data_IF_722366519693
#
_entry.id   IF_722366519693
#
_cell.length_a   1.000
_cell.length_b   1.000
_cell.length_c   1.000
_cell.angle_alpha   90.00
_cell.angle_beta   90.00
_cell.angle_gamma   90.00
#
_symmetry.space_group_name_H-M   'P 1'
#
loop_
_entity.id
_entity.type
_entity.pdbx_description
1 polymer ?
#
# COMPACT_ATOMS: atom_id res chain seq x y z
N UNK A 1 48.46 36.11 36.25
CA UNK A 1 47.46 35.64 34.83
C UNK A 1 47.49 34.15 34.85
N UNK A 2 48.61 33.40 35.33
CA UNK A 2 48.28 31.70 35.38
C UNK A 2 47.19 31.57 37.01
N UNK A 3 47.02 31.98 37.93
CA UNK A 3 46.09 32.50 38.94
C UNK A 3 44.45 32.53 38.15
N UNK A 4 44.39 33.62 37.65
CA UNK A 4 42.95 34.40 37.31
C UNK A 4 42.60 32.91 35.81
N UNK A 5 43.56 32.15 35.18
CA UNK A 5 43.08 31.55 34.01
C UNK A 5 42.86 29.81 34.65
N UNK A 6 43.34 29.51 35.55
CA UNK A 6 42.95 28.52 36.37
C UNK A 6 42.06 28.32 36.71
N UNK A 7 41.19 29.96 37.94
CA UNK A 7 39.99 29.87 38.27
C UNK A 7 39.07 29.84 37.08
N UNK A 8 39.11 30.93 35.93
CA UNK A 8 38.35 30.89 35.05
C UNK A 8 37.96 29.67 34.17
N UNK A 9 38.90 28.93 33.82
CA UNK A 9 38.78 27.39 33.54
C UNK A 9 38.15 26.30 34.60
N UNK A 10 37.91 26.70 35.60
CA UNK A 10 38.10 26.13 37.23
C UNK A 10 35.78 26.21 36.97
N UNK A 11 35.66 27.46 36.69
CA UNK A 11 34.55 27.95 36.84
C UNK A 11 33.74 27.13 35.19
N UNK A 12 34.32 27.35 34.18
CA UNK A 12 33.72 27.01 33.08
C UNK A 12 33.57 25.45 33.11
N UNK A 13 34.67 24.46 33.80
CA UNK A 13 34.40 23.02 33.94
C UNK A 13 33.13 22.91 35.09
N UNK A 14 33.32 23.84 36.00
CA UNK A 14 31.98 23.52 36.77
C UNK A 14 30.24 23.92 36.25
N UNK A 15 30.42 24.81 35.25
CA UNK A 15 29.30 25.43 35.18
C UNK A 15 28.53 24.79 33.52
N UNK A 16 29.65 23.56 33.26
CA UNK A 16 29.54 22.90 32.25
C UNK A 16 28.53 21.86 32.17
N UNK A 17 27.47 21.76 31.51
CA UNK A 17 25.88 21.09 31.64
C UNK A 17 26.29 19.66 31.19
N UNK A 18 27.87 19.32 31.19
CA UNK A 18 28.18 18.21 30.38
C UNK A 18 27.06 16.29 30.99
N UNK A 19 26.11 16.16 32.05
CA UNK A 19 25.77 15.57 32.48
C UNK A 19 24.31 15.51 31.56
N UNK A 20 23.63 17.06 31.51
CA UNK A 20 22.80 16.95 29.96
C UNK A 20 23.11 17.28 28.74
N UNK A 21 24.40 17.23 28.58
CA UNK A 21 25.02 16.95 26.83
C UNK A 21 24.63 15.57 26.68
N UNK A 22 25.42 14.46 27.65
CA UNK A 22 24.78 12.87 27.36
C UNK A 22 23.38 12.63 27.86
N UNK A 23 22.88 13.35 28.32
CA UNK A 23 21.05 12.51 28.70
C UNK A 23 20.88 12.37 27.67
N UNK A 24 20.46 13.15 26.54
CA UNK A 24 20.02 13.03 25.40
C UNK A 24 20.02 11.63 24.84
N UNK A 25 21.45 11.44 24.65
CA UNK A 25 21.78 10.38 23.65
C UNK A 25 21.62 9.30 24.54
N UNK A 26 22.16 9.15 25.53
CA UNK A 26 21.56 7.76 26.26
C UNK A 26 20.39 7.74 26.42
N UNK A 27 19.15 8.26 26.24
CA UNK A 27 17.70 8.16 26.33
C UNK A 27 16.97 7.62 24.84
N UNK A 28 18.14 8.50 23.76
CA UNK A 28 17.56 8.22 22.46
C UNK A 28 17.87 6.37 22.10
N UNK A 29 19.39 6.30 22.68
CA UNK A 29 19.80 4.87 22.38
C UNK A 29 18.79 3.88 23.67
N UNK A 30 18.56 3.77 24.47
CA UNK A 30 17.51 3.58 25.15
C UNK A 30 15.93 3.22 24.83
N UNK A 31 15.71 4.57 24.17
CA UNK A 31 14.44 4.34 23.48
C UNK A 31 14.44 3.57 22.01
N UNK A 32 15.38 3.27 21.28
CA UNK A 32 15.54 2.86 19.75
C UNK A 32 15.76 1.81 20.79
N UNK A 33 16.06 1.22 21.49
CA UNK A 33 16.44 -0.26 22.41
C UNK A 33 15.35 -0.81 22.67
N UNK A 34 14.66 -0.59 23.42
CA UNK A 34 13.17 -0.92 23.96
C UNK A 34 12.05 -0.53 22.40
N UNK A 35 12.23 0.38 21.41
CA UNK A 35 11.54 0.02 20.27
C UNK A 35 11.89 -1.36 19.07
N UNK A 36 12.84 -1.53 19.02
CA UNK A 36 13.99 -2.52 18.59
C UNK A 36 13.38 -3.92 19.17
N UNK A 37 13.30 -3.95 20.07
CA UNK A 37 12.74 -5.23 20.52
C UNK A 37 11.04 -5.81 20.75
N UNK A 38 10.40 -4.52 20.24
CA UNK A 38 8.98 -4.39 19.78
C UNK A 38 8.77 -4.39 18.90
N UNK A 39 9.63 -4.58 17.70
CA UNK A 39 10.06 -5.11 16.38
C UNK A 39 9.83 -3.62 15.25
N UNK A 40 10.18 -2.14 16.21
CA UNK A 40 10.66 -1.14 14.93
C UNK A 40 11.52 -1.24 15.08
N UNK A 41 12.07 -1.15 13.96
CA UNK A 41 12.98 -0.45 13.53
C UNK A 41 13.55 1.12 13.52
N UNK A 42 14.11 1.75 14.03
CA UNK A 42 15.24 3.07 14.09
C UNK A 42 16.41 3.08 13.36
N UNK A 43 15.86 3.74 12.28
CA UNK A 43 17.40 3.87 11.32
C UNK A 43 18.34 5.08 11.97
N UNK A 44 17.50 5.94 12.39
CA UNK A 44 18.52 7.07 12.78
C UNK A 44 18.16 8.01 14.32
N UNK A 45 19.77 7.96 15.06
CA UNK A 45 19.27 8.49 16.21
C UNK A 45 18.12 9.48 16.45
N UNK A 46 18.28 10.91 15.79
CA UNK A 46 17.22 11.62 15.55
C UNK A 46 16.07 11.41 15.22
N UNK A 47 15.90 10.63 15.03
CA UNK A 47 14.45 9.97 13.73
C UNK A 47 13.30 10.17 15.15
N UNK A 48 13.63 9.52 16.40
CA UNK A 48 12.54 9.73 17.79
C UNK A 48 12.29 11.87 17.91
N UNK A 49 13.21 12.23 17.40
CA UNK A 49 13.02 14.06 17.59
C UNK A 49 12.03 14.26 16.97
N UNK A 50 12.46 14.10 14.94
CA UNK A 50 11.50 14.18 14.18
C UNK A 50 10.68 13.33 14.30
N UNK A 51 10.32 12.64 14.80
CA UNK A 51 8.55 12.22 15.07
C UNK A 51 7.89 13.24 16.04
N UNK A 52 8.93 13.31 16.93
CA UNK A 52 7.95 14.36 18.31
C UNK A 52 7.51 15.35 17.65
N UNK A 53 7.64 16.09 16.85
CA UNK A 53 8.07 17.35 15.66
C UNK A 53 7.20 17.36 14.83
N UNK A 54 6.11 15.97 14.28
CA UNK A 54 5.56 15.72 13.61
C UNK A 54 4.26 16.41 13.22
N UNK A 55 3.15 16.96 13.13
CA UNK A 55 2.12 17.92 12.98
C UNK A 55 1.11 17.03 12.23
N UNK A 56 2.02 16.45 11.29
CA UNK A 56 0.49 15.32 10.67
C UNK A 56 0.93 14.02 10.28
N UNK A 57 0.20 13.54 10.13
CA UNK A 57 0.32 11.93 8.99
C UNK A 57 -0.06 11.43 7.56
N UNK A 58 0.67 11.64 6.83
CA UNK A 58 0.49 11.22 5.64
C UNK A 58 0.53 9.49 5.36
N UNK A 59 -0.51 9.19 4.59
CA UNK A 59 -0.57 7.58 4.61
C UNK A 59 -0.69 7.28 3.16
N UNK A 60 0.03 6.09 3.03
CA UNK A 60 0.08 5.60 0.88
C UNK A 60 -1.42 4.58 1.33
N UNK A 61 -1.58 4.54 0.44
CA UNK A 61 -3.21 3.34 0.52
C UNK A 61 -2.40 2.10 0.11
N UNK A 62 -1.91 1.63 -1.12
CA UNK A 62 -2.10 0.78 -1.05
C UNK A 62 -0.96 -0.35 -0.50
N UNK A 63 -1.03 -1.75 0.21
CA UNK A 63 -0.05 -2.12 1.41
C UNK A 63 -0.11 -1.52 2.64
N UNK A 64 -0.51 -0.40 2.99
CA UNK A 64 -0.37 0.21 3.90
C UNK A 64 -1.48 0.58 4.87
N UNK A 65 -2.85 1.24 3.90
CA UNK A 65 -3.47 1.13 4.96
C UNK A 65 -4.73 0.06 4.58
N UNK A 66 -4.33 -0.62 3.32
CA UNK A 66 -5.13 -1.66 2.78
C UNK A 66 -3.69 -2.66 2.44
N UNK A 67 -4.28 -4.42 2.35
CA UNK A 67 -3.52 -5.38 2.69
C UNK A 67 -2.97 -5.10 1.22
N UNK A 68 -3.15 -4.86 0.35
CA UNK A 68 -2.43 -4.49 -1.09
C UNK A 68 -2.62 -5.98 -1.68
N UNK A 69 -4.02 -6.32 -1.57
CA UNK A 69 -3.99 -7.82 -2.03
C UNK A 69 -5.59 -7.67 -2.49
N UNK A 70 -5.54 -7.38 -3.85
CA UNK A 70 -6.83 -6.91 -4.51
C UNK A 70 -8.34 -8.63 -4.09
N UNK A 71 -9.12 -8.46 -4.26
CA UNK A 71 -10.03 -9.41 -4.22
C UNK A 71 -10.98 -9.49 -4.96
N UNK A 72 -11.42 -10.32 -6.42
CA UNK A 72 -12.74 -9.59 -7.03
C UNK A 72 -13.66 -10.02 -6.73
N UNK A 73 -14.51 -8.98 -6.66
CA UNK A 73 -16.16 -8.92 -6.46
C UNK A 73 -16.98 -9.70 -7.33
N UNK A 74 -17.05 -9.89 -8.07
CA UNK A 74 -18.41 -10.08 -9.16
C UNK A 74 -17.68 -11.05 -10.46
N UNK A 75 -17.27 -12.12 -9.80
CA UNK A 75 -16.70 -13.28 -10.59
C UNK A 75 -17.68 -14.32 -10.89
N UNK A 76 -19.04 -14.05 -10.50
CA UNK A 76 -20.42 -14.99 -10.77
C UNK A 76 -20.85 -14.26 -11.98
N UNK A 77 -20.81 -13.06 -12.53
CA UNK A 77 -21.13 -12.39 -13.90
C UNK A 77 -20.56 -13.56 -14.53
N UNK A 78 -19.72 -13.97 -14.74
CA UNK A 78 -18.55 -14.69 -15.92
C UNK A 78 -19.44 -16.47 -15.80
N UNK A 79 -19.93 -16.55 -17.19
CA UNK A 79 -20.00 -17.86 -17.14
C UNK A 79 -18.87 -19.14 -16.98
N UNK A 80 -18.90 -20.08 -16.82
CA UNK A 80 -17.72 -21.34 -17.11
C UNK A 80 -16.96 -20.97 -18.23
N UNK A 81 -17.28 -20.69 -18.96
CA UNK A 81 -16.05 -20.56 -20.39
C UNK A 81 -15.57 -19.40 -20.11
N UNK A 82 -16.40 -18.45 -19.74
CA UNK A 82 -15.34 -16.96 -19.34
C UNK A 82 -14.68 -17.44 -18.54
N UNK A 83 -14.96 -17.55 -17.32
CA UNK A 83 -13.70 -18.41 -16.14
C UNK A 83 -12.51 -19.24 -16.09
N UNK A 84 -12.73 -19.72 -17.48
CA UNK A 84 -11.39 -19.96 -17.98
C UNK A 84 -10.69 -19.67 -19.03
N UNK A 85 -11.11 -18.88 -19.28
CA UNK A 85 -10.50 -17.82 -20.25
C UNK A 85 -9.90 -16.80 -19.82
N UNK A 86 -10.53 -16.10 -18.30
CA UNK A 86 -10.22 -15.41 -17.57
C UNK A 86 -8.96 -16.06 -16.69
N UNK A 87 -8.58 -17.12 -16.85
CA UNK A 87 -7.91 -17.73 -15.94
C UNK A 87 -7.03 -17.93 -16.68
N UNK A 88 -6.99 -18.49 -17.94
CA UNK A 88 -5.83 -18.48 -18.74
C UNK A 88 -4.76 -17.13 -18.89
N UNK A 89 -5.84 -16.14 -19.46
CA UNK A 89 -5.04 -14.95 -19.50
C UNK A 89 -4.28 -14.04 -18.17
N UNK A 90 -5.18 -14.38 -17.07
CA UNK A 90 -4.65 -14.22 -15.69
C UNK A 90 -3.55 -14.72 -15.60
N UNK A 91 -2.56 -15.70 -16.08
CA UNK A 91 -2.25 -16.99 -15.68
C UNK A 91 -0.69 -16.10 -16.37
N UNK A 92 -0.66 -15.42 -17.51
CA UNK A 92 0.32 -14.91 -18.78
C UNK A 92 0.83 -13.34 -18.21
N UNK A 93 -0.19 -12.82 -17.10
CA UNK A 93 0.18 -11.53 -16.39
C UNK A 93 0.47 -11.59 -15.09
N UNK A 94 1.46 -11.17 -14.65
CA UNK A 94 2.32 -10.53 -13.50
C UNK A 94 1.18 -9.23 -12.52
N UNK A 95 -0.03 -8.56 -13.35
CA UNK A 95 -0.69 -7.64 -12.69
C UNK A 95 -0.89 -8.21 -11.28
N UNK A 96 -0.91 -7.03 -10.46
CA UNK A 96 -1.94 -7.26 -9.47
C UNK A 96 -3.11 -8.17 -8.96
N UNK A 97 -4.08 -7.57 -10.29
CA UNK A 97 -5.46 -7.98 -10.73
C UNK A 97 -5.64 -8.98 -11.06
N UNK A 98 -4.66 -9.76 -12.11
CA UNK A 98 -4.76 -10.92 -13.01
C UNK A 98 -3.84 -11.75 -11.89
N UNK A 99 -3.13 -11.60 -11.03
CA UNK A 99 -2.66 -12.36 -9.45
C UNK A 99 -4.27 -12.67 -8.94
N UNK A 100 -4.87 -11.94 -8.28
CA UNK A 100 -5.87 -11.89 -8.18
C UNK A 100 -7.48 -12.87 -8.26
N UNK A 101 -7.13 -12.82 -9.95
CA UNK A 101 -7.87 -13.17 -10.41
C UNK A 101 -7.59 -14.55 -10.80
N UNK A 102 -6.41 -14.89 -11.00
CA UNK A 102 -5.60 -16.54 -10.81
C UNK A 102 -6.46 -17.27 -9.60
N UNK A 103 -6.00 -16.67 -8.37
CA UNK A 103 -6.18 -16.90 -7.23
C UNK A 103 -7.54 -17.17 -7.18
N UNK A 104 -8.61 -16.99 -7.31
CA UNK A 104 -9.85 -16.71 -6.94
C UNK A 104 -10.72 -17.72 -7.67
N UNK A 105 -10.11 -17.57 -9.07
CA UNK A 105 -10.43 -18.81 -10.09
C UNK A 105 -9.78 -20.15 -9.75
N UNK A 106 -8.62 -20.33 -9.41
CA UNK A 106 -7.78 -21.44 -9.13
C UNK A 106 -8.68 -22.15 -7.78
N UNK A 107 -9.42 -21.47 -6.97
CA UNK A 107 -9.62 -21.60 -5.67
C UNK A 107 -10.79 -22.48 -5.80
N UNK A 108 -11.65 -21.61 -6.88
CA UNK A 108 -13.10 -22.16 -7.38
C UNK A 108 -13.19 -23.18 -7.92
N UNK A 109 -11.70 -24.32 -8.37
CA UNK A 109 -11.74 -25.19 -9.39
C UNK A 109 -11.92 -25.05 -10.95
N UNK A 110 -11.78 -23.96 -11.36
CA UNK A 110 -12.03 -23.10 -12.60
C UNK A 110 -10.97 -23.90 -13.27
N UNK A 111 -10.39 -24.55 -14.55
CA UNK A 111 -9.86 -25.07 -15.63
C UNK A 111 -9.25 -24.28 -15.90
N UNK A 112 -7.90 -23.54 -16.58
CA UNK A 112 -7.79 -22.96 -17.65
C UNK A 112 -8.03 -23.03 -18.85
N UNK A 113 -8.32 -22.52 -19.89
CA UNK A 113 -8.18 -22.66 -21.61
C UNK A 113 -7.44 -22.59 -22.06
N UNK A 114 -7.34 -23.23 -22.94
CA UNK A 114 -5.98 -23.32 -24.30
C UNK A 114 -6.12 -21.75 -24.63
N UNK A 115 -5.30 -21.22 -24.96
CA UNK A 115 -4.58 -19.84 -25.65
C UNK A 115 -3.82 -20.00 -26.49
N UNK A 116 -3.75 -19.73 -27.79
CA UNK A 116 -2.55 -19.07 -28.82
C UNK A 116 -2.33 -17.76 -28.96
N UNK A 117 -1.27 -17.35 -29.41
CA UNK A 117 -0.72 -16.02 -29.62
C UNK A 117 -0.81 -15.12 -28.71
N UNK A 118 -0.18 -15.13 -27.03
CA UNK A 118 -0.15 -14.58 -25.71
C UNK A 118 0.43 -13.76 -25.75
N UNK A 119 0.15 -12.50 -25.79
CA UNK A 119 0.73 -11.12 -25.85
C UNK A 119 0.40 -9.78 -24.64
N UNK A 120 1.46 -9.83 -23.69
CA UNK A 120 1.24 -8.56 -22.93
C UNK A 120 1.73 -7.75 -23.26
N UNK A 121 0.96 -6.38 -22.84
CA UNK A 121 0.90 -4.85 -23.14
C UNK A 121 1.25 -4.51 -22.24
N UNK A 122 2.19 -3.44 -21.58
CA UNK A 122 2.20 -2.38 -20.77
C UNK A 122 1.81 -1.64 -20.48
N UNK A 123 0.61 -1.39 -19.62
CA UNK A 123 -0.60 -0.35 -19.02
C UNK A 123 -2.01 -0.76 -20.06
N UNK A 124 -2.21 -1.67 -21.09
CA UNK A 124 -3.40 -2.01 -21.91
C UNK A 124 -3.53 -3.35 -21.06
N UNK A 125 -2.94 -4.16 -21.23
CA UNK A 125 -2.85 -5.63 -20.56
C UNK A 125 -2.94 -6.81 -21.29
N UNK A 126 -3.37 -8.24 -21.68
CA UNK A 126 -2.99 -9.41 -22.24
C UNK A 126 -4.27 -9.40 -23.32
N UNK A 127 -4.16 -9.99 -24.14
CA UNK A 127 -4.38 -10.56 -25.26
C UNK A 127 -4.08 -11.68 -25.62
N UNK A 128 -4.95 -12.98 -26.11
CA UNK A 128 -4.82 -13.85 -27.18
C UNK A 128 -5.83 -14.28 -27.62
N UNK A 129 -5.86 -15.54 -28.87
CA UNK A 129 -6.69 -16.23 -29.12
C UNK A 129 -6.84 -17.26 -28.67
N UNK A 130 -8.60 -17.51 -28.19
CA UNK A 130 -9.01 -18.80 -27.83
C UNK A 130 -9.92 -19.27 -28.93
N UNK A 131 -9.30 -20.92 -29.90
CA UNK A 131 -9.74 -20.47 -30.87
C UNK A 131 -9.59 -20.09 -32.03
N UNK A 132 -10.59 -19.77 -32.31
CA UNK A 132 -11.13 -18.57 -33.90
C UNK A 132 -11.25 -17.11 -32.97
N UNK A 133 -11.66 -17.25 -31.73
CA UNK A 133 -11.86 -16.01 -31.15
C UNK A 133 -10.76 -14.99 -30.72
N UNK A 134 -10.53 -13.84 -30.50
CA UNK A 134 -10.00 -12.85 -29.86
C UNK A 134 -10.46 -12.48 -28.33
N UNK A 135 -9.48 -12.89 -27.28
CA UNK A 135 -9.67 -12.35 -26.09
C UNK A 135 -8.76 -11.78 -25.50
N UNK A 136 -9.15 -10.53 -24.66
CA UNK A 136 -8.57 -9.69 -23.93
C UNK A 136 -8.87 -9.77 -22.05
N UNK A 137 -7.95 -9.34 -21.82
CA UNK A 137 -8.27 -9.01 -20.16
C UNK A 137 -7.04 -8.19 -19.69
N UNK A 138 -7.67 -6.72 -19.67
CA UNK A 138 -7.40 -5.43 -19.56
C UNK A 138 -7.51 -4.51 -18.94
N UNK A 139 -6.91 -2.89 -18.83
CA UNK A 139 -7.27 -2.21 -18.59
C UNK A 139 -8.96 -1.27 -19.16
N UNK A 140 -10.13 -1.18 -18.30
CA UNK A 140 -11.28 -0.94 -18.96
C UNK A 140 -10.73 0.61 -19.74
N UNK A 141 -12.00 0.97 -20.86
CA UNK A 141 -12.01 2.22 -21.82
C UNK A 141 -12.35 3.00 -21.09
N UNK A 142 -13.65 2.55 -20.31
CA UNK A 142 -14.42 3.81 -19.65
C UNK A 142 -13.38 3.52 -17.92
N UNK A 143 -13.38 4.61 -17.51
CA UNK A 143 -12.65 4.93 -16.09
C UNK A 143 -13.53 4.65 -15.18
N UNK A 144 -13.41 3.52 -14.32
CA UNK A 144 -13.78 2.74 -13.64
C UNK A 144 -13.69 3.51 -12.20
N UNK A 145 -14.83 3.73 -11.05
CA UNK A 145 -14.27 4.43 -9.93
C UNK A 145 -14.14 3.63 -8.92
N UNK A 146 -13.19 2.60 -9.38
CA UNK A 146 -12.43 1.69 -8.85
C UNK A 146 -11.25 0.64 -9.06
N UNK A 147 -11.10 -0.03 -8.34
CA UNK A 147 -10.27 -1.52 -9.44
C UNK A 147 -10.98 -1.87 -9.90
N UNK A 148 -10.69 -1.90 -11.34
CA UNK A 148 -11.41 -2.94 -12.14
C UNK A 148 -10.47 -3.40 -13.75
N UNK A 149 -10.85 -4.52 -14.13
CA UNK A 149 -10.44 -5.15 -15.24
C UNK A 149 -11.48 -5.39 -16.35
N UNK A 150 -11.29 -5.37 -17.76
CA UNK A 150 -12.23 -5.81 -18.84
C UNK A 150 -12.20 -6.93 -19.39
N UNK A 151 -12.65 -7.95 -19.44
CA UNK A 151 -12.96 -9.20 -20.03
C UNK A 151 -13.43 -9.16 -21.19
N UNK A 152 -13.17 -9.29 -22.58
CA UNK A 152 -13.59 -9.11 -24.02
C UNK A 152 -13.19 -10.63 -24.07
N UNK A 153 -14.39 -11.01 -24.62
CA UNK A 153 -14.00 -12.71 -25.98
C UNK A 153 -14.84 -12.22 -27.24
N UNK A 154 -14.39 -12.54 -28.34
CA UNK A 154 -14.77 -12.03 -29.62
C UNK A 154 -14.95 -10.87 -29.66
N UNK A 155 -16.33 -10.71 -30.39
CA UNK A 155 -17.03 -9.66 -30.53
C UNK A 155 -18.21 -8.99 -29.58
N UNK A 156 -17.99 -9.74 -28.30
CA UNK A 156 -18.85 -9.51 -27.04
C UNK A 156 -18.68 -8.36 -26.35
N UNK A 157 -19.54 -7.41 -26.15
CA UNK A 157 -19.08 -6.47 -25.15
C UNK A 157 -18.39 -6.88 -23.62
N UNK A 158 -17.48 -6.03 -23.13
CA UNK A 158 -16.34 -6.44 -22.30
C UNK A 158 -17.09 -6.34 -21.41
N UNK A 159 -17.14 -7.34 -20.00
CA UNK A 159 -17.58 -7.89 -18.61
C UNK A 159 -16.70 -7.24 -17.93
N UNK A 160 -16.87 -6.07 -17.39
CA UNK A 160 -16.33 -5.38 -15.67
C UNK A 160 -16.18 -6.27 -14.74
N UNK A 161 -14.84 -6.63 -14.56
CA UNK A 161 -14.80 -7.63 -13.09
C UNK A 161 -14.14 -6.35 -12.09
N UNK A 162 -15.03 -6.07 -11.16
CA UNK A 162 -14.25 -4.97 -10.30
C UNK A 162 -13.81 -5.79 -9.16
N UNK A 163 -13.04 -4.97 -8.48
CA UNK A 163 -11.79 -5.49 -7.44
C UNK A 163 -12.05 -4.63 -6.18
N UNK A 164 -11.83 -5.28 -4.85
CA UNK A 164 -11.83 -4.51 -3.82
C UNK A 164 -10.54 -5.28 -3.05
N UNK A 165 -9.84 -4.07 -2.47
CA UNK A 165 -8.96 -4.10 -1.57
C UNK A 165 -8.84 -3.62 -0.20
N UNK A 166 -9.04 -4.54 0.53
CA UNK A 166 -9.46 -4.85 1.90
C UNK A 166 -8.62 -3.61 3.08
N UNK A 167 -9.24 -3.16 3.78
CA UNK A 167 -8.22 -2.66 4.73
C UNK A 167 -7.83 -3.08 5.60
N UNK A 168 -6.34 -3.18 5.69
CA UNK A 168 -5.19 -3.97 7.00
C UNK A 168 -6.44 -3.86 8.58
N UNK A 169 -6.58 -5.02 8.96
CA UNK A 169 -6.78 -5.00 9.97
C UNK A 169 -6.21 -3.90 11.69
N UNK A 170 -6.39 -3.06 12.06
CA UNK A 170 -6.64 -1.90 13.20
C UNK A 170 -6.16 -0.72 12.34
N UNK A 171 -5.95 -0.78 10.88
CA UNK A 171 -5.48 0.75 9.98
C UNK A 171 -6.73 1.64 10.69
N UNK A 172 -8.08 1.78 10.72
CA UNK A 172 -9.11 2.20 11.18
C UNK A 172 -8.94 3.05 12.79
N UNK A 173 -8.26 2.12 13.70
CA UNK A 173 -7.83 1.96 15.14
C UNK A 173 -6.53 2.92 15.07
N UNK A 174 -5.74 2.74 13.92
CA UNK A 174 -4.28 3.70 14.12
C UNK A 174 -4.74 5.11 13.23
N UNK A 175 -5.59 5.18 12.75
CA UNK A 175 -5.92 6.23 12.08
C UNK A 175 -7.16 7.38 13.67
N UNK A 176 -7.68 6.25 14.18
CA UNK A 176 -8.75 6.74 15.15
C UNK A 176 -7.25 7.39 16.50
N UNK A 177 -6.77 6.92 16.73
CA UNK A 177 -5.48 7.37 17.49
C UNK A 177 -4.58 8.34 16.91
N UNK A 178 -3.98 8.27 15.81
CA UNK A 178 -3.18 9.84 15.39
C UNK A 178 -4.23 10.95 15.64
N UNK A 179 -5.81 10.84 15.26
CA UNK A 179 -6.43 11.91 15.46
C UNK A 179 -6.51 12.70 17.32
N UNK A 180 -6.58 11.36 17.81
CA UNK A 180 -6.71 11.75 19.36
C UNK A 180 -5.16 11.97 20.00
N UNK A 181 -4.25 12.03 19.28
CA UNK A 181 -3.12 12.68 19.78
C UNK A 181 -2.96 14.08 18.46
N UNK A 182 -3.92 14.79 18.15
CA UNK A 182 -4.28 15.81 17.19
C UNK A 182 -3.33 15.82 16.31
N UNK A 183 -2.85 15.19 15.32
CA UNK A 183 -2.25 14.75 14.46
C UNK A 183 -2.99 14.34 13.19
N UNK A 184 -3.68 15.28 12.55
CA UNK A 184 -4.23 15.56 11.34
C UNK A 184 -4.14 13.73 10.10
N UNK A 185 -4.59 12.99 9.63
CA UNK A 185 -4.25 11.99 8.90
C UNK A 185 -4.53 12.20 7.28
N UNK A 186 -3.96 12.14 6.77
CA UNK A 186 -4.47 12.22 4.92
C UNK A 186 -3.60 11.35 4.00
N UNK A 187 -4.42 10.66 3.21
CA UNK A 187 -3.88 10.11 2.36
C UNK A 187 -3.29 10.28 1.00
N UNK A 188 -2.06 10.24 0.68
CA UNK A 188 -1.40 10.27 -0.57
C UNK A 188 -2.34 10.25 -2.00
N UNK A 189 -2.31 10.95 -2.98
CA UNK A 189 -3.46 11.05 -3.94
C UNK A 189 -2.40 10.17 -4.71
N UNK A 190 -3.36 8.38 -4.86
CA UNK A 190 -2.19 7.94 -6.08
C UNK A 190 -2.92 7.80 -7.51
N UNK A 191 -2.03 7.20 -8.12
CA UNK A 191 -2.82 7.08 -9.82
C UNK A 191 -4.32 6.67 -9.91
N UNK A 192 -4.62 6.49 -8.77
CA UNK A 192 -6.52 5.90 -9.05
C UNK A 192 -7.10 6.64 -7.52
N UNK A 193 -7.59 7.88 -8.17
CA UNK A 193 -8.44 8.88 -7.58
C UNK A 193 -9.42 8.41 -6.46
N UNK A 194 -10.48 7.83 -7.24
CA UNK A 194 -11.80 7.20 -7.10
C UNK A 194 -11.42 5.70 -6.05
N UNK A 195 -10.27 5.57 -6.07
CA UNK A 195 -10.04 4.26 -5.32
C UNK A 195 -9.52 4.52 -3.95
N UNK A 196 -8.79 6.20 -3.56
CA UNK A 196 -8.57 7.01 -2.52
C UNK A 196 -9.67 7.78 -1.65
N UNK A 197 -10.52 8.18 -2.56
CA UNK A 197 -11.73 8.45 -2.08
C UNK A 197 -12.78 7.41 -1.27
N UNK A 198 -12.73 6.13 -1.69
CA UNK A 198 -13.46 5.04 -0.80
C UNK A 198 -12.74 4.57 0.47
N UNK A 199 -11.40 4.56 0.21
CA UNK A 199 -10.80 4.35 1.49
C UNK A 199 -10.59 5.56 2.35
N UNK A 200 -10.06 7.06 1.76
CA UNK A 200 -10.74 8.09 2.90
C UNK A 200 -12.08 8.34 3.50
N UNK A 201 -13.23 8.11 2.93
CA UNK A 201 -14.69 7.93 3.52
C UNK A 201 -14.49 6.90 4.19
N UNK A 202 -14.40 5.52 4.04
CA UNK A 202 -14.08 4.87 5.67
C UNK A 202 -13.37 4.72 6.64
N UNK A 203 -12.48 5.29 6.34
CA UNK A 203 -11.21 6.11 7.39
C UNK A 203 -11.56 7.40 7.92
N UNK A 204 -12.54 8.34 7.40
CA UNK A 204 -12.96 9.52 7.65
C UNK A 204 -11.85 10.46 7.79
N UNK A 205 -10.97 9.90 6.94
CA UNK A 205 -9.79 10.71 6.35
C UNK A 205 -10.31 11.64 4.98
N UNK A 206 -9.45 12.93 4.78
CA UNK A 206 -9.33 13.99 3.72
C UNK A 206 -8.68 13.52 2.73
N UNK A 207 -9.30 13.41 1.59
CA UNK A 207 -8.63 12.66 0.32
C UNK A 207 -7.66 13.77 -0.44
#
# INVERSE_FOLDING_TARGET
>A
WHGSLLIAISVLIITCPCALGLAVPVAQIVAAGALMRAGVLVKDGSALERLADADAAVFDKTGTLTLGRPEPLNLDVLPPTQKSVALALAQSSRHPLSEALRRSLTAGGVTPATLTDITETPGTGVSARCGDASVTLGRPEAIAAGLACALTVGDAPPVMLDFADALRPGAAAAVAQLAALALPGSILPGANVPGVAIVAAELALPA
#
